data_IF_794037366961
#
_entry.id   IF_794037366961
#
_cell.length_a   1.000
_cell.length_b   1.000
_cell.length_c   1.000
_cell.angle_alpha   90.00
_cell.angle_beta   90.00
_cell.angle_gamma   90.00
#
_symmetry.space_group_name_H-M   'P 1'
#
loop_
_entity.id
_entity.type
_entity.pdbx_description
1 polymer ?
#
# COMPACT_ATOMS: atom_id res chain seq x y z
N UNK A 1 -25.74 16.87 78.41
CA UNK A 1 -24.56 16.62 78.28
C UNK A 1 -24.47 15.65 77.38
N UNK A 2 -24.32 15.19 76.06
CA UNK A 2 -23.78 14.19 75.27
C UNK A 2 -23.98 14.96 73.84
N UNK A 3 -22.54 15.16 73.51
CA UNK A 3 -22.10 15.82 71.75
C UNK A 3 -21.74 14.54 71.24
N UNK A 4 -22.66 14.40 70.31
CA UNK A 4 -22.83 13.50 68.98
C UNK A 4 -22.41 13.98 67.40
N UNK A 5 -20.83 14.01 67.28
CA UNK A 5 -20.16 14.29 66.14
C UNK A 5 -20.84 13.30 64.85
N UNK A 6 -21.66 13.68 63.93
CA UNK A 6 -21.79 12.97 63.00
C UNK A 6 -20.77 13.41 61.51
N UNK A 7 -20.03 12.62 61.01
CA UNK A 7 -19.14 12.95 60.07
C UNK A 7 -19.53 12.59 58.66
N UNK A 8 -19.27 13.66 57.79
CA UNK A 8 -19.38 14.00 56.86
C UNK A 8 -18.59 12.54 56.00
N UNK A 9 -20.04 11.82 55.06
CA UNK A 9 -19.50 10.54 54.51
C UNK A 9 -19.35 11.35 53.37
N UNK A 10 -18.31 11.41 52.50
CA UNK A 10 -17.92 11.92 51.18
C UNK A 10 -18.95 10.77 50.50
N UNK A 11 -19.35 11.54 49.18
CA UNK A 11 -19.82 10.22 48.25
C UNK A 11 -19.30 10.44 46.85
N UNK A 12 -18.22 9.49 46.87
CA UNK A 12 -17.23 9.19 45.82
C UNK A 12 -17.65 8.95 44.49
N UNK A 13 -18.81 9.30 43.68
CA UNK A 13 -19.24 9.19 42.33
C UNK A 13 -18.02 8.89 41.80
N UNK A 14 -17.74 7.49 40.85
CA UNK A 14 -16.98 6.89 39.84
C UNK A 14 -17.32 8.18 38.98
N UNK A 15 -16.10 8.74 38.52
CA UNK A 15 -15.90 9.42 37.24
C UNK A 15 -15.06 8.34 36.22
N UNK A 16 -16.43 7.89 35.48
CA UNK A 16 -16.70 6.97 34.25
C UNK A 16 -15.52 8.04 33.09
N UNK A 17 -14.53 7.27 33.33
CA UNK A 17 -13.70 8.19 32.28
C UNK A 17 -13.82 7.29 31.19
N UNK A 18 -14.47 7.84 29.93
CA UNK A 18 -14.66 7.37 28.73
C UNK A 18 -13.44 7.49 28.24
N UNK A 19 -12.52 6.39 28.28
CA UNK A 19 -11.90 6.24 26.91
C UNK A 19 -11.60 6.70 25.64
N UNK A 20 -11.07 7.50 25.09
CA UNK A 20 -11.35 7.52 23.80
C UNK A 20 -10.06 6.85 23.27
N UNK A 21 -10.75 5.80 22.84
CA UNK A 21 -9.67 4.93 21.84
C UNK A 21 -9.19 5.70 20.64
N UNK A 22 -7.77 5.78 20.95
CA UNK A 22 -7.65 6.37 19.61
C UNK A 22 -7.06 5.50 18.18
N UNK A 23 -8.00 5.50 17.54
CA UNK A 23 -7.64 4.88 16.44
C UNK A 23 -6.29 5.11 15.80
N UNK A 24 -5.44 4.27 15.11
CA UNK A 24 -4.07 4.76 14.56
C UNK A 24 -4.58 5.59 13.70
N UNK A 25 -3.94 6.62 13.11
CA UNK A 25 -3.68 7.37 12.27
C UNK A 25 -3.52 6.73 11.11
N UNK A 26 -4.09 6.35 9.99
CA UNK A 26 -3.70 5.73 8.88
C UNK A 26 -2.51 6.68 7.85
N UNK A 27 -0.97 5.98 7.95
CA UNK A 27 0.07 7.25 7.35
C UNK A 27 -0.84 7.70 6.14
N UNK A 28 -0.64 8.99 5.77
CA UNK A 28 -1.67 9.32 4.70
C UNK A 28 0.00 8.74 3.63
N UNK A 29 -0.88 8.83 2.79
CA UNK A 29 0.12 8.64 1.10
C UNK A 29 1.04 9.81 0.82
N UNK A 30 1.77 9.80 0.30
CA UNK A 30 3.10 10.94 0.16
C UNK A 30 2.73 11.64 -1.00
N UNK A 31 2.94 12.79 -0.89
CA UNK A 31 2.76 13.54 -1.70
C UNK A 31 3.75 13.53 -3.74
N UNK A 32 3.74 13.43 -4.80
CA UNK A 32 4.10 13.73 -6.28
C UNK A 32 5.78 13.97 -5.65
N UNK A 33 5.73 15.14 -4.79
CA UNK A 33 7.29 16.01 -5.05
C UNK A 33 8.00 15.46 -3.82
N UNK A 34 6.99 15.08 -2.86
CA UNK A 34 7.76 13.96 -1.86
C UNK A 34 8.09 12.75 -2.36
N UNK A 35 8.29 12.34 -3.01
CA UNK A 35 8.12 10.85 -3.93
C UNK A 35 9.52 11.00 -4.58
N UNK A 36 8.95 12.17 -5.34
CA UNK A 36 9.94 12.00 -6.34
C UNK A 36 11.79 12.77 -5.84
N UNK A 37 11.45 13.71 -5.10
CA UNK A 37 12.89 14.21 -3.74
C UNK A 37 13.36 12.80 -2.95
N UNK A 38 12.76 12.36 -2.81
CA UNK A 38 13.17 10.67 -1.80
C UNK A 38 13.61 9.70 -2.92
N UNK A 39 13.23 9.58 -4.18
CA UNK A 39 13.26 7.89 -4.32
C UNK A 39 13.90 8.42 -6.22
N UNK A 40 13.21 9.43 -6.58
CA UNK A 40 13.47 9.44 -8.72
C UNK A 40 14.33 10.17 -8.68
N UNK A 41 14.89 11.30 -7.65
CA UNK A 41 15.96 12.44 -7.81
C UNK A 41 17.31 11.52 -8.39
N UNK A 42 17.57 10.40 -7.37
CA UNK A 42 18.65 9.88 -7.40
C UNK A 42 19.05 9.43 -9.22
N UNK A 43 18.03 9.27 -9.53
CA UNK A 43 18.56 9.00 -11.34
C UNK A 43 17.64 9.90 -12.34
N UNK A 44 16.85 10.76 -11.98
CA UNK A 44 16.06 11.58 -12.81
C UNK A 44 16.55 12.95 -12.75
N UNK A 45 17.54 13.32 -11.77
CA UNK A 45 18.17 14.57 -11.64
C UNK A 45 19.05 15.11 -12.68
N UNK A 46 19.99 13.75 -12.94
CA UNK A 46 21.19 13.82 -13.54
C UNK A 46 21.12 12.77 -15.08
N UNK A 47 19.77 12.41 -15.45
CA UNK A 47 19.79 11.68 -16.07
C UNK A 47 20.83 10.30 -16.07
N UNK A 48 20.90 9.72 -14.80
CA UNK A 48 21.50 8.31 -15.18
C UNK A 48 20.91 7.73 -16.08
N UNK A 49 21.80 6.85 -16.73
CA UNK A 49 21.37 5.45 -17.08
C UNK A 49 20.79 5.55 -18.23
N UNK A 50 20.32 7.02 -18.59
CA UNK A 50 19.28 7.48 -19.78
C UNK A 50 18.20 7.63 -18.99
N UNK A 51 18.21 8.11 -17.88
CA UNK A 51 16.85 8.52 -17.28
C UNK A 51 16.41 9.80 -18.00
N UNK A 52 14.56 10.14 -18.26
CA UNK A 52 14.60 11.52 -18.45
C UNK A 52 14.30 12.37 -17.84
N UNK A 53 15.32 13.77 -18.03
CA UNK A 53 15.74 14.45 -16.62
C UNK A 53 14.43 15.27 -15.86
N UNK A 54 14.56 15.57 -14.76
CA UNK A 54 13.27 16.59 -14.18
C UNK A 54 13.45 17.71 -14.72
N UNK A 55 12.14 18.46 -15.31
CA UNK A 55 12.37 19.85 -15.47
C UNK A 55 12.36 19.74 -17.24
N UNK A 56 13.48 18.53 -17.89
CA UNK A 56 13.46 18.99 -19.25
C UNK A 56 11.61 18.40 -20.06
N UNK A 57 10.89 19.75 -20.12
CA UNK A 57 9.33 19.64 -20.82
C UNK A 57 9.32 18.55 -21.91
N UNK A 58 10.35 18.50 -22.93
CA UNK A 58 10.02 18.36 -23.75
C UNK A 58 10.21 17.03 -24.15
N UNK A 59 10.98 15.95 -23.50
CA UNK A 59 11.04 14.70 -23.51
C UNK A 59 10.10 14.12 -22.42
N UNK A 60 9.65 14.73 -21.75
CA UNK A 60 8.32 14.53 -20.81
C UNK A 60 7.04 14.73 -21.58
N UNK A 61 6.98 15.66 -22.67
CA UNK A 61 5.62 15.71 -23.47
C UNK A 61 5.63 14.39 -24.51
N UNK A 62 6.78 14.15 -25.02
CA UNK A 62 6.73 13.14 -25.97
C UNK A 62 6.22 11.98 -25.12
N UNK A 63 6.68 11.98 -23.75
CA UNK A 63 6.55 10.68 -22.94
C UNK A 63 4.84 10.23 -23.06
N UNK A 64 4.06 11.36 -22.31
CA UNK A 64 3.08 11.56 -22.24
C UNK A 64 2.07 11.71 -23.42
N UNK A 65 2.75 11.83 -24.65
CA UNK A 65 1.74 11.37 -26.01
C UNK A 65 1.22 10.23 -26.28
N UNK A 66 2.38 9.14 -25.44
CA UNK A 66 2.34 7.90 -25.75
C UNK A 66 1.16 7.48 -24.70
N UNK A 67 0.63 8.21 -23.67
CA UNK A 67 -0.24 8.11 -22.57
C UNK A 67 -0.12 7.82 -21.62
N UNK A 68 -0.44 8.77 -20.49
CA UNK A 68 -0.16 9.19 -19.14
C UNK A 68 -0.04 7.35 -18.19
N UNK A 69 -1.35 7.11 -18.63
CA UNK A 69 -1.66 5.36 -18.10
C UNK A 69 -0.41 4.59 -18.36
N UNK A 70 0.38 4.44 -19.71
CA UNK A 70 0.76 3.77 -20.19
C UNK A 70 2.22 4.32 -19.44
N UNK A 71 2.46 5.15 -19.51
CA UNK A 71 3.96 6.23 -18.73
C UNK A 71 3.29 5.47 -16.70
N UNK A 72 2.42 5.68 -16.37
CA UNK A 72 2.20 5.74 -15.06
C UNK A 72 2.77 3.77 -14.60
N UNK A 73 1.64 2.81 -15.59
CA UNK A 73 2.11 1.62 -15.70
C UNK A 73 3.38 1.15 -16.09
N UNK A 74 4.63 1.62 -16.63
CA UNK A 74 5.67 1.81 -16.66
C UNK A 74 6.69 1.95 -15.35
N UNK A 75 6.35 2.71 -14.68
CA UNK A 75 7.02 3.46 -13.79
C UNK A 75 6.50 2.52 -12.27
N UNK A 76 5.26 1.89 -12.64
CA UNK A 76 4.91 1.12 -11.22
C UNK A 76 5.84 -0.32 -11.58
N UNK A 77 5.54 -1.20 -12.88
CA UNK A 77 6.17 -2.57 -13.20
C UNK A 77 7.85 -2.08 -13.38
N UNK A 78 8.58 -1.44 -13.88
CA UNK A 78 9.81 -1.20 -14.67
C UNK A 78 9.72 -1.33 -15.50
N UNK A 79 11.15 -0.58 -15.58
CA UNK A 79 11.08 -0.17 -17.48
C UNK A 79 12.07 0.04 -17.79
N UNK A 80 13.31 -0.90 -18.86
CA UNK A 80 14.32 -1.09 -19.01
C UNK A 80 15.55 -0.96 -17.73
N UNK A 81 16.25 0.31 -17.66
CA UNK A 81 17.45 0.35 -16.18
C UNK A 81 16.28 0.80 -15.33
N UNK A 82 15.01 1.36 -14.87
CA UNK A 82 14.30 1.83 -14.53
C UNK A 82 13.48 0.65 -13.48
N UNK A 83 13.92 0.61 -12.45
CA UNK A 83 13.30 -1.00 -11.48
C UNK A 83 11.96 -0.01 -11.07
N UNK A 84 10.84 -1.30 -11.02
CA UNK A 84 9.64 -1.51 -10.72
C UNK A 84 9.42 -0.47 -9.21
N UNK A 85 8.14 0.62 -9.02
CA UNK A 85 8.18 1.73 -7.88
C UNK A 85 9.53 2.50 -7.55
N UNK A 86 10.68 2.16 -8.82
CA UNK A 86 11.74 3.60 -8.73
C UNK A 86 12.55 2.65 -7.55
N UNK A 87 11.83 1.70 -7.41
CA UNK A 87 13.16 0.67 -6.68
C UNK A 87 12.78 0.29 -5.31
N UNK A 88 11.72 1.23 -4.75
CA UNK A 88 11.00 1.13 -3.72
C UNK A 88 9.70 0.37 -3.20
N UNK A 89 9.64 -1.19 -3.28
CA UNK A 89 8.53 -1.59 -3.70
C UNK A 89 7.01 -1.52 -2.48
N UNK A 90 7.50 -0.60 -1.60
CA UNK A 90 6.51 0.03 -0.55
C UNK A 90 5.78 1.09 -1.59
N UNK A 91 6.27 1.45 -2.28
CA UNK A 91 5.70 2.84 -2.81
C UNK A 91 4.27 1.97 -3.48
N UNK A 92 2.89 2.93 -3.33
CA UNK A 92 1.92 2.61 -3.61
C UNK A 92 1.69 2.70 -5.30
N UNK A 93 0.65 2.40 -6.14
CA UNK A 93 0.53 2.87 -7.20
C UNK A 93 -0.04 4.19 -7.31
N UNK A 94 -0.95 4.52 -6.32
CA UNK A 94 -1.20 5.97 -6.20
C UNK A 94 -0.28 7.46 -5.76
N UNK A 95 0.99 6.43 -4.69
CA UNK A 95 1.89 7.19 -4.63
C UNK A 95 2.77 7.49 -5.99
N UNK A 96 2.79 6.32 -6.65
CA UNK A 96 3.87 6.61 -8.22
C UNK A 96 3.39 7.04 -9.49
N UNK A 97 1.33 7.35 -9.59
CA UNK A 97 0.70 7.92 -9.94
C UNK A 97 1.09 9.53 -9.76
N UNK A 98 0.88 10.21 -8.55
CA UNK A 98 1.57 11.39 -7.61
C UNK A 98 2.65 11.86 -8.40
N UNK A 99 3.98 10.96 -8.34
CA UNK A 99 5.30 11.11 -8.70
C UNK A 99 5.44 11.26 -10.22
N UNK A 100 4.74 10.66 -10.92
CA UNK A 100 4.67 10.87 -12.17
C UNK A 100 3.70 11.77 -12.64
N UNK A 101 2.89 12.44 -12.57
CA UNK A 101 1.76 13.57 -12.39
C UNK A 101 3.33 15.22 -12.27
N UNK A 102 3.54 14.18 -11.58
CA UNK A 102 4.67 15.78 -10.57
C UNK A 102 5.91 16.58 -11.22
N UNK A 103 6.31 14.83 -12.07
CA UNK A 103 7.33 14.54 -13.09
C UNK A 103 6.79 15.35 -14.08
N UNK A 104 5.91 14.82 -14.82
CA UNK A 104 5.30 15.43 -16.31
C UNK A 104 5.17 17.12 -16.55
N UNK A 105 4.86 16.89 -15.07
CA UNK A 105 4.50 18.78 -15.20
C UNK A 105 5.43 19.64 -14.88
N UNK A 106 6.56 19.07 -14.80
CA UNK A 106 7.66 19.49 -14.54
C UNK A 106 8.06 20.50 -13.27
N UNK A 107 7.05 19.49 -12.17
CA UNK A 107 7.24 20.00 -10.76
C UNK A 107 6.29 21.20 -10.31
N UNK A 108 5.38 20.91 -11.28
CA UNK A 108 4.46 22.03 -11.03
C UNK A 108 2.75 21.82 -10.52
N UNK A 109 2.71 20.52 -11.02
CA UNK A 109 0.99 19.66 -9.99
C UNK A 109 1.48 19.61 -8.96
N UNK A 110 0.33 20.03 -8.23
CA UNK A 110 -0.23 19.99 -6.83
C UNK A 110 -0.99 18.70 -6.58
N UNK A 111 -0.29 17.80 -5.99
CA UNK A 111 -1.06 16.37 -5.37
C UNK A 111 -2.08 15.86 -6.86
N UNK A 112 -1.64 15.29 -7.86
CA UNK A 112 -2.83 14.91 -9.00
C UNK A 112 -3.61 13.36 -8.24
N UNK A 113 -3.96 13.75 -7.78
CA UNK A 113 -5.52 12.74 -6.84
C UNK A 113 -5.34 11.49 -8.11
N UNK A 114 -5.86 11.35 -9.51
CA UNK A 114 -6.33 11.10 -10.41
C UNK A 114 -4.99 9.70 -10.39
N UNK A 115 -6.18 8.83 -9.86
CA UNK A 115 -5.73 7.91 -9.65
C UNK A 115 -5.47 6.57 -11.52
N UNK A 116 -4.19 5.98 -11.83
CA UNK A 116 -4.06 6.19 -13.59
C UNK A 116 -4.90 4.60 -13.62
N UNK A 117 -5.80 4.55 -14.51
CA UNK A 117 -6.65 3.09 -15.40
C UNK A 117 -5.07 2.36 -15.29
N UNK A 118 -5.25 1.28 -14.46
CA UNK A 118 -4.48 0.34 -14.22
C UNK A 118 -4.74 -0.83 -15.87
N UNK A 119 -3.85 -0.95 -16.45
CA UNK A 119 -3.50 -1.44 -17.98
C UNK A 119 -4.02 -3.23 -17.68
N UNK A 120 -4.53 -3.70 -18.82
CA UNK A 120 -4.49 -5.47 -18.54
C UNK A 120 -3.48 -5.60 -17.47
N UNK A 121 -4.18 -6.31 -16.39
CA UNK A 121 -3.15 -6.75 -14.83
C UNK A 121 -3.67 -8.78 -15.48
N UNK A 122 -2.61 -9.14 -13.80
CA UNK A 122 -2.85 -10.65 -13.87
C UNK A 122 -4.06 -10.70 -12.99
N UNK A 123 -4.60 -11.97 -13.26
CA UNK A 123 -5.42 -12.53 -12.26
C UNK A 123 -5.06 -12.72 -10.59
N UNK A 124 -5.84 -12.69 -9.47
CA UNK A 124 -5.07 -12.95 -8.42
C UNK A 124 -5.01 -14.34 -8.39
N UNK A 125 -5.31 -15.32 -8.92
CA UNK A 125 -4.72 -16.77 -9.16
C UNK A 125 -3.80 -16.71 -9.98
N UNK A 126 -3.42 -16.19 -10.95
CA UNK A 126 -2.26 -16.17 -11.47
C UNK A 126 -0.87 -15.80 -10.79
N UNK A 127 -1.34 -14.35 -9.44
CA UNK A 127 -0.34 -13.83 -9.03
C UNK A 127 -0.30 -15.16 -7.89
N UNK A 128 -0.77 -15.99 -7.37
CA UNK A 128 -0.94 -16.82 -6.39
C UNK A 128 0.33 -17.95 -6.73
N UNK A 129 -0.18 -18.54 -7.49
CA UNK A 129 0.42 -19.22 -8.13
C UNK A 129 2.46 -19.54 -8.95
N UNK A 130 2.26 -17.82 -9.48
CA UNK A 130 3.55 -17.46 -9.32
C UNK A 130 4.34 -17.35 -8.10
N UNK A 131 3.85 -16.48 -7.29
CA UNK A 131 4.77 -16.29 -6.18
C UNK A 131 4.44 -16.95 -4.81
N UNK A 132 3.08 -16.39 -4.55
CA UNK A 132 1.88 -16.62 -3.02
C UNK A 132 2.52 -18.00 -2.55
N UNK A 133 2.25 -18.63 -3.60
CA UNK A 133 2.21 -20.13 -2.80
C UNK A 133 3.33 -20.79 -2.44
N UNK A 134 4.46 -20.31 -2.98
CA UNK A 134 5.37 -20.58 -2.19
C UNK A 134 5.89 -20.45 -0.59
N UNK A 135 5.30 -19.94 -0.30
CA UNK A 135 5.35 -19.98 1.55
C UNK A 135 3.91 -20.40 1.56
N UNK A 136 2.92 -19.95 1.20
CA UNK A 136 1.43 -19.81 1.79
C UNK A 136 0.55 -21.46 1.41
N UNK A 137 1.76 -21.76 0.67
CA UNK A 137 0.95 -23.52 0.37
C UNK A 137 1.00 -24.58 1.52
N UNK A 138 2.03 -24.09 2.15
CA UNK A 138 2.61 -24.78 3.74
C UNK A 138 2.79 -24.40 4.94
N UNK A 139 2.62 -23.47 4.57
CA UNK A 139 2.49 -22.33 5.55
C UNK A 139 4.03 -21.85 6.26
N UNK A 140 4.99 -21.95 5.03
CA UNK A 140 6.11 -22.11 5.70
C UNK A 140 6.44 -20.33 6.53
N UNK A 141 7.36 -20.42 7.61
CA UNK A 141 8.23 -18.82 8.49
C UNK A 141 6.53 -18.54 9.41
N UNK A 142 5.28 -19.23 9.28
CA UNK A 142 4.13 -18.58 10.02
C UNK A 142 3.49 -18.25 8.60
N UNK A 143 3.46 -18.64 7.56
CA UNK A 143 2.59 -17.66 6.76
C UNK A 143 1.23 -18.38 6.98
N UNK A 144 -0.01 -17.95 6.63
CA UNK A 144 -0.95 -18.24 6.71
C UNK A 144 -1.71 -19.20 5.41
N UNK A 145 -1.87 -20.30 5.88
CA UNK A 145 -2.05 -21.48 4.43
C UNK A 145 -3.18 -21.48 3.83
N UNK A 146 -3.11 -21.87 2.28
CA UNK A 146 -4.26 -21.48 1.61
C UNK A 146 -5.02 -22.80 1.79
N UNK A 147 -6.60 -21.86 2.11
CA UNK A 147 -7.81 -22.99 2.54
C UNK A 147 -7.84 -23.37 4.01
N UNK A 148 -6.77 -23.03 4.98
CA UNK A 148 -6.73 -22.94 6.18
C UNK A 148 -7.84 -21.70 6.83
N UNK A 149 -8.82 -22.12 7.34
CA UNK A 149 -9.85 -20.94 7.75
C UNK A 149 -9.19 -20.51 9.27
N UNK A 150 -8.71 -21.60 9.65
CA UNK A 150 -8.20 -21.32 11.21
C UNK A 150 -6.97 -20.12 11.43
N UNK A 151 -6.06 -20.30 9.82
CA UNK A 151 -5.24 -19.15 9.87
C UNK A 151 -5.78 -18.10 9.30
N UNK A 152 -6.58 -17.92 8.53
CA UNK A 152 -7.45 -16.46 8.43
C UNK A 152 -8.51 -15.47 9.03
N UNK A 153 -9.36 -16.75 9.74
CA UNK A 153 -10.17 -15.87 10.67
C UNK A 153 -9.62 -14.58 11.36
N UNK A 154 -8.94 -14.94 12.46
CA UNK A 154 -8.38 -13.76 12.83
C UNK A 154 -7.92 -12.56 12.27
N UNK A 155 -7.27 -12.83 11.26
CA UNK A 155 -6.57 -12.08 10.13
C UNK A 155 -7.76 -10.79 9.32
N UNK A 156 -8.97 -11.67 8.92
CA UNK A 156 -10.09 -11.14 8.40
C UNK A 156 -10.95 -10.14 9.60
N UNK A 157 -10.53 -9.86 10.78
CA UNK A 157 -11.09 -9.64 12.00
C UNK A 157 -11.53 -7.95 11.58
N UNK A 158 -10.76 -7.41 10.58
CA UNK A 158 -11.12 -6.06 10.28
C UNK A 158 -11.12 -5.62 8.34
N UNK A 159 -11.67 -6.58 8.25
CA UNK A 159 -11.55 -6.79 6.70
C UNK A 159 -10.23 -7.05 5.38
N UNK A 160 -10.55 -7.02 4.41
CA UNK A 160 -9.29 -7.62 3.40
C UNK A 160 -8.77 -6.11 3.19
N UNK A 161 -9.22 -5.13 3.07
CA UNK A 161 -8.17 -4.17 3.16
C UNK A 161 -6.81 -3.67 4.01
N UNK A 162 -7.04 -3.79 4.97
CA UNK A 162 -5.87 -4.03 6.17
C UNK A 162 -4.79 -4.78 5.77
N UNK A 163 -5.28 -6.42 4.86
CA UNK A 163 -4.64 -7.29 4.74
C UNK A 163 -3.59 -7.00 3.38
N UNK A 164 -4.54 -6.72 2.53
CA UNK A 164 -4.11 -5.78 1.26
C UNK A 164 -2.57 -4.64 1.53
N UNK A 165 -2.63 -4.29 2.20
CA UNK A 165 -1.82 -3.20 2.68
C UNK A 165 -0.99 -3.54 3.80
N UNK A 166 -1.13 -4.33 4.50
CA UNK A 166 0.18 -5.72 5.23
C UNK A 166 0.68 -6.06 3.93
N UNK A 167 0.23 -6.72 3.25
CA UNK A 167 1.02 -7.65 1.87
C UNK A 167 1.80 -6.19 0.70
N UNK A 168 1.44 -5.32 0.84
CA UNK A 168 2.11 -4.37 -0.19
C UNK A 168 3.21 -4.15 0.56
N UNK A 169 3.53 -3.91 1.85
CA UNK A 169 4.51 -3.14 2.65
C UNK A 169 5.07 -4.25 2.98
N UNK A 170 4.30 -5.71 3.19
CA UNK A 170 5.36 -6.72 3.67
C UNK A 170 4.87 -6.71 5.23
N UNK A 171 5.11 -7.46 5.70
CA UNK A 171 5.04 -7.88 7.39
C UNK A 171 5.73 -9.31 8.33
N UNK A 172 6.43 -8.63 9.40
CA UNK A 172 7.43 -10.21 9.31
C UNK A 172 8.41 -11.13 8.84
N UNK A 173 8.01 -12.18 8.65
CA UNK A 173 8.59 -13.19 7.39
C UNK A 173 8.20 -12.71 5.81
N UNK A 174 7.20 -12.09 5.83
CA UNK A 174 6.46 -11.88 4.45
C UNK A 174 7.55 -10.38 3.79
N UNK A 175 8.30 -10.63 2.53
CA UNK A 175 8.17 -9.60 1.84
C UNK A 175 7.37 -8.17 1.55
N UNK A 176 7.41 -7.76 0.88
CA UNK A 176 6.98 -6.74 0.08
C UNK A 176 6.54 -6.97 -0.51
N UNK A 177 5.18 -6.78 -1.05
CA UNK A 177 4.29 -7.46 -2.32
C UNK A 177 5.38 -9.03 -2.40
N UNK A 178 5.11 -10.17 -1.45
CA UNK A 178 5.50 -11.16 -1.76
C UNK A 178 6.72 -10.97 -2.16
N UNK A 179 7.74 -10.03 -2.43
CA UNK A 179 8.88 -10.47 -2.92
C UNK A 179 9.01 -9.76 -4.29
N UNK A 180 8.09 -9.79 -5.10
CA UNK A 180 7.84 -9.33 -6.49
C UNK A 180 7.53 -8.08 -7.10
N UNK A 181 8.68 -7.63 -7.29
CA UNK A 181 7.84 -5.63 -6.80
C UNK A 181 7.45 -5.05 -8.19
N UNK A 182 7.46 -5.92 -9.18
CA UNK A 182 6.64 -5.65 -10.45
C UNK A 182 4.93 -5.40 -10.13
N UNK A 183 4.40 -6.29 -9.03
CA UNK A 183 3.14 -6.27 -8.60
C UNK A 183 2.43 -5.06 -8.42
N UNK A 184 1.41 -4.27 -8.98
CA UNK A 184 0.87 -3.54 -8.91
C UNK A 184 -0.40 -3.49 -7.32
N UNK A 185 -0.82 -2.55 -6.79
CA UNK A 185 -1.78 -2.65 -5.98
C UNK A 185 -2.97 -3.20 -6.25
N UNK A 186 -3.70 -3.07 -7.70
CA UNK A 186 -4.58 -4.28 -7.98
C UNK A 186 -4.37 -6.00 -8.34
N UNK A 187 -2.79 -5.58 -8.37
CA UNK A 187 -2.75 -7.45 -8.15
C UNK A 187 -2.59 -8.22 -7.35
N UNK A 188 -1.63 -7.22 -6.10
CA UNK A 188 -2.11 -7.37 -4.97
C UNK A 188 -3.52 -7.38 -4.18
N UNK A 189 -4.42 -6.77 -4.50
CA UNK A 189 -5.40 -7.01 -3.63
C UNK A 189 -6.02 -8.28 -4.75
N UNK A 190 -6.41 -8.46 -5.70
CA UNK A 190 -6.74 -9.74 -6.80
C UNK A 190 -6.15 -10.81 -5.71
N UNK A 191 -4.46 -10.97 -5.99
CA UNK A 191 -4.33 -12.15 -5.02
C UNK A 191 -4.78 -12.28 -4.14
N UNK A 192 -4.41 -11.42 -3.04
CA UNK A 192 -5.26 -11.49 -1.56
C UNK A 192 -6.93 -11.79 -1.21
N UNK A 193 -7.40 -11.31 -2.19
CA UNK A 193 -9.36 -11.56 -2.29
C UNK A 193 -9.33 -13.01 -2.58
N UNK A 194 -7.91 -13.77 -3.67
CA UNK A 194 -8.31 -15.06 -4.14
C UNK A 194 -7.76 -16.28 -3.27
N UNK A 195 -6.89 -15.90 -2.47
CA UNK A 195 -6.27 -16.46 -0.80
C UNK A 195 -6.95 -16.62 -0.03
N UNK A 196 -8.21 -15.26 0.27
CA UNK A 196 -9.43 -15.68 0.99
C UNK A 196 -10.37 -16.30 0.46
N UNK A 197 -10.54 -16.15 -0.55
CA UNK A 197 -12.15 -16.78 -1.18
C UNK A 197 -11.54 -18.53 -1.58
N UNK A 198 -10.37 -18.78 -1.31
CA UNK A 198 -9.82 -20.74 -0.80
C UNK A 198 -10.39 -20.76 0.25
N UNK A 199 -10.21 -20.11 0.98
CA UNK A 199 -10.43 -20.31 2.44
C UNK A 199 -11.60 -20.28 2.92
N UNK A 200 -13.01 -20.38 2.12
CA UNK A 200 -14.06 -20.49 2.42
C UNK A 200 -14.76 -19.05 3.19
N UNK A 201 -13.68 -18.06 3.05
CA UNK A 201 -14.31 -16.81 3.38
C UNK A 201 -14.74 -16.05 2.41
N UNK A 202 -15.85 -15.98 2.19
CA UNK A 202 -16.99 -14.78 1.50
C UNK A 202 -15.91 -13.72 1.26
N UNK A 203 -15.31 -12.68 0.62
CA UNK A 203 -15.21 -11.30 0.68
C UNK A 203 -15.92 -10.71 0.73
N UNK A 204 -16.70 -10.25 2.06
CA UNK A 204 -17.46 -9.03 2.49
C UNK A 204 -17.29 -7.67 1.65
N UNK A 205 -17.61 -7.79 0.53
CA UNK A 205 -17.42 -6.37 -0.06
C UNK A 205 -18.58 -5.13 0.63
N UNK A 206 -18.07 -4.19 1.28
CA UNK A 206 -18.72 -3.30 1.68
C UNK A 206 -18.16 -1.99 0.88
#
# INVERSE_FOLDING_TARGET
MKKMKIAVSGILLPILALALSSAPALAADRSGKEVVDTVCAACHTTGKDGAPKIGDQSAWAERAAKGLDKLTQNAITGVRNMPAHGGQAALTDLEMTRAVGYMVSGGKAADAKKVAKTAKSRTGEQVVKERCQECHSSGKQGAPKLGDMNDWKPRLQNGVDPLVKSAINGHNSMPARGGLANLSDAEMKAAVEFMVSKTGGVAASK
#
